data_IF_953317492340
#
_entry.id   IF_953317492340
#
_cell.length_a   1.000
_cell.length_b   1.000
_cell.length_c   1.000
_cell.angle_alpha   90.00
_cell.angle_beta   90.00
_cell.angle_gamma   90.00
#
_symmetry.space_group_name_H-M   'P 1'
#
loop_
_entity.id
_entity.type
_entity.pdbx_description
1 polymer ?
#
# COMPACT_ATOMS: atom_id res chain seq x y z
N UNK A 1 4.08 -17.80 -9.37
CA UNK A 1 2.83 -17.25 -8.65
C UNK A 1 2.52 -17.54 -7.29
N UNK A 2 2.60 -19.07 -6.91
CA UNK A 2 2.93 -19.13 -5.38
C UNK A 2 4.19 -18.55 -4.48
N UNK A 3 5.46 -18.78 -5.18
CA UNK A 3 6.23 -17.78 -4.42
C UNK A 3 5.94 -16.40 -4.66
N UNK A 4 5.45 -15.68 -5.57
CA UNK A 4 5.22 -13.95 -5.48
C UNK A 4 4.33 -13.53 -4.30
N UNK A 5 3.21 -14.53 -4.59
CA UNK A 5 1.95 -14.75 -3.46
C UNK A 5 2.91 -14.49 -2.04
N UNK A 6 3.26 -15.92 -1.49
CA UNK A 6 3.75 -15.90 -0.59
C UNK A 6 4.74 -14.24 0.17
N UNK A 7 6.05 -14.06 -0.81
CA UNK A 7 6.03 -12.85 -0.78
C UNK A 7 5.28 -11.60 -0.37
N UNK A 8 4.24 -11.33 -1.45
CA UNK A 8 3.51 -10.15 -0.69
C UNK A 8 2.84 -10.30 0.26
N UNK A 9 2.28 -11.38 0.60
CA UNK A 9 1.58 -11.83 2.09
C UNK A 9 2.63 -11.13 3.41
N UNK A 10 3.87 -11.76 3.02
CA UNK A 10 5.11 -11.14 4.24
C UNK A 10 5.15 -9.85 4.20
N UNK A 11 5.56 -9.41 3.11
CA UNK A 11 5.22 -7.76 2.93
C UNK A 11 4.19 -6.86 3.63
N UNK A 12 3.45 -8.02 3.64
CA UNK A 12 1.88 -6.53 4.35
C UNK A 12 1.77 -7.21 5.63
N UNK A 13 2.42 -8.48 5.94
CA UNK A 13 2.67 -8.53 7.64
C UNK A 13 3.71 -7.60 8.45
N UNK A 14 5.13 -7.55 7.46
CA UNK A 14 6.16 -6.44 7.56
C UNK A 14 5.59 -4.72 7.90
N UNK A 15 4.87 -4.55 6.77
CA UNK A 15 4.03 -3.34 6.80
C UNK A 15 3.53 -3.03 8.16
N UNK A 16 2.52 -3.47 8.37
CA UNK A 16 1.44 -3.81 9.32
C UNK A 16 2.23 -3.72 10.63
N UNK A 17 3.24 -4.75 10.85
CA UNK A 17 3.88 -4.53 11.91
C UNK A 17 4.33 -3.08 12.31
N UNK A 18 5.08 -2.66 11.25
CA UNK A 18 6.05 -1.62 11.24
C UNK A 18 5.52 -0.43 11.76
N UNK A 19 4.07 -0.54 11.02
CA UNK A 19 2.59 0.20 11.28
C UNK A 19 2.41 0.60 12.86
N UNK A 20 1.99 -0.35 13.16
CA UNK A 20 1.53 -0.81 14.39
C UNK A 20 2.50 -0.53 15.31
N UNK A 21 3.58 -0.97 15.63
CA UNK A 21 4.95 -0.59 16.10
C UNK A 21 5.02 0.91 16.37
N UNK A 22 4.67 1.66 15.11
CA UNK A 22 5.73 2.93 15.43
C UNK A 22 4.41 3.71 15.92
N UNK A 23 3.32 3.21 16.08
CA UNK A 23 2.49 3.84 16.83
C UNK A 23 1.87 3.58 18.18
N UNK A 24 2.49 2.29 18.40
CA UNK A 24 2.38 2.03 19.76
C UNK A 24 3.55 2.45 20.61
N UNK A 25 4.93 2.35 19.84
CA UNK A 25 5.94 2.82 20.73
C UNK A 25 5.81 4.61 21.01
N UNK A 26 5.05 5.13 20.29
CA UNK A 26 4.19 6.41 20.50
C UNK A 26 3.32 7.15 21.25
N UNK A 27 2.51 6.20 21.73
CA UNK A 27 1.43 6.27 22.30
C UNK A 27 1.17 5.65 23.49
N UNK A 28 2.04 4.61 23.56
CA UNK A 28 2.34 3.36 24.85
C UNK A 28 3.39 3.23 25.13
N UNK A 29 3.81 2.90 26.73
CA UNK A 29 5.16 2.29 27.06
C UNK A 29 5.45 0.64 26.72
N UNK A 30 4.58 0.11 25.36
CA UNK A 30 5.01 -0.90 24.71
C UNK A 30 5.57 -1.58 23.83
N UNK A 31 6.95 -1.63 24.36
CA UNK A 31 8.09 -2.13 23.49
C UNK A 31 8.08 -3.37 22.91
N UNK A 32 7.74 -3.89 21.99
CA UNK A 32 7.87 -5.19 21.60
C UNK A 32 8.42 -5.47 20.16
N UNK A 33 9.63 -6.08 20.40
CA UNK A 33 10.20 -6.21 18.98
C UNK A 33 8.98 -6.37 17.83
N UNK A 34 9.24 -6.20 16.51
CA UNK A 34 8.54 -6.25 15.43
C UNK A 34 8.49 -7.43 15.12
N UNK A 35 8.93 -8.34 15.62
CA UNK A 35 8.92 -9.94 15.22
C UNK A 35 7.61 -10.21 16.22
N UNK A 36 7.56 -9.53 17.49
CA UNK A 36 6.29 -10.28 18.39
C UNK A 36 5.34 -9.44 17.82
N UNK A 37 5.07 -7.91 16.82
CA UNK A 37 3.97 -7.39 16.54
C UNK A 37 3.75 -8.54 15.20
N UNK A 38 4.54 -8.92 14.22
CA UNK A 38 3.97 -9.82 13.40
C UNK A 38 3.44 -11.23 14.09
N UNK A 39 3.89 -11.46 14.92
CA UNK A 39 3.23 -13.00 15.55
C UNK A 39 2.13 -12.62 16.18
N UNK A 40 1.57 -11.56 16.45
CA UNK A 40 0.48 -11.19 16.95
C UNK A 40 -0.88 -11.07 16.03
N UNK A 41 -0.29 -10.06 15.09
CA UNK A 41 -1.07 -9.93 14.01
C UNK A 41 -1.17 -10.87 13.15
N UNK A 42 -0.63 -12.16 13.49
CA UNK A 42 -0.64 -13.77 12.24
C UNK A 42 -1.98 -13.95 12.82
N UNK A 43 -2.08 -14.16 14.20
CA UNK A 43 -3.34 -14.69 14.86
C UNK A 43 -4.66 -14.26 14.65
N UNK A 44 -5.38 -12.77 14.74
CA UNK A 44 -6.63 -12.64 13.60
C UNK A 44 -6.93 -12.79 11.96
N UNK A 45 -5.61 -12.72 11.94
CA UNK A 45 -5.35 -12.74 9.96
C UNK A 45 -6.13 -14.28 10.47
N UNK A 46 -5.21 -15.57 10.74
CA UNK A 46 -5.49 -17.18 10.26
C UNK A 46 -7.03 -17.00 10.88
N UNK A 47 -7.62 -16.21 11.34
CA UNK A 47 -9.17 -16.20 12.09
C UNK A 47 -9.80 -15.82 10.89
N UNK A 48 -9.23 -14.96 10.19
CA UNK A 48 -10.12 -14.28 8.99
C UNK A 48 -9.85 -15.09 7.62
N UNK A 49 -8.98 -15.99 7.63
CA UNK A 49 -8.46 -17.05 6.36
C UNK A 49 -9.57 -18.19 6.28
N UNK A 50 -9.90 -18.59 7.66
CA UNK A 50 -10.70 -19.30 8.37
C UNK A 50 -12.21 -19.14 7.44
N UNK A 51 -12.60 -18.13 6.90
CA UNK A 51 -13.98 -17.61 6.46
C UNK A 51 -13.91 -18.15 4.91
N UNK A 52 -14.83 -18.78 4.77
CA UNK A 52 -15.12 -19.13 3.29
C UNK A 52 -16.16 -18.66 2.49
N UNK A 53 -16.48 -17.50 3.33
CA UNK A 53 -17.40 -16.71 2.04
C UNK A 53 -17.19 -15.87 2.19
N UNK A 54 -16.46 -15.15 1.18
CA UNK A 54 -15.76 -13.76 0.99
C UNK A 54 -16.65 -12.87 0.60
N UNK A 55 -17.92 -12.96 0.66
CA UNK A 55 -19.07 -12.19 0.75
C UNK A 55 -19.99 -11.57 2.14
N UNK A 56 -19.01 -12.20 2.97
CA UNK A 56 -19.40 -11.84 4.39
C UNK A 56 -18.60 -10.95 4.95
N UNK A 57 -17.42 -10.99 4.38
CA UNK A 57 -16.53 -9.39 4.62
C UNK A 57 -16.65 -8.92 3.52
N UNK A 58 -17.36 -8.61 2.56
CA UNK A 58 -17.74 -7.51 1.88
C UNK A 58 -18.38 -5.90 2.48
N UNK A 59 -19.20 -6.14 3.47
CA UNK A 59 -19.39 -4.80 4.18
C UNK A 59 -17.96 -4.30 5.16
N UNK A 60 -17.21 -5.57 5.73
CA UNK A 60 -16.27 -5.10 6.36
C UNK A 60 -15.00 -4.10 5.99
N UNK A 61 -14.78 -5.00 4.48
CA UNK A 61 -13.95 -4.35 2.82
C UNK A 61 -14.46 -3.19 3.03
N UNK A 62 -15.66 -2.55 2.71
CA UNK A 62 -16.49 -1.54 2.01
C UNK A 62 -16.02 -0.37 3.09
N UNK A 63 -16.24 -0.78 4.68
CA UNK A 63 -15.63 0.49 5.58
C UNK A 63 -14.08 0.59 5.87
N UNK A 64 -13.27 -0.08 5.36
CA UNK A 64 -12.04 -0.41 5.47
C UNK A 64 -11.33 0.54 4.33
N UNK A 65 -11.78 0.06 3.01
CA UNK A 65 -11.75 1.06 1.87
C UNK A 65 -11.93 3.03 2.17
N UNK A 66 -13.24 2.82 2.56
CA UNK A 66 -13.44 4.43 2.98
C UNK A 66 -12.32 4.76 4.20
N UNK A 67 -11.96 3.97 4.96
CA UNK A 67 -10.40 4.50 5.83
C UNK A 67 -9.29 5.02 5.06
N UNK A 68 -9.39 3.87 4.58
CA UNK A 68 -7.93 3.99 3.46
C UNK A 68 -8.08 4.66 2.61
N UNK A 69 -9.29 4.97 1.77
CA UNK A 69 -9.61 6.59 1.26
C UNK A 69 -9.19 7.80 2.19
N UNK A 70 -9.77 7.82 3.22
CA UNK A 70 -9.44 8.71 4.13
C UNK A 70 -8.03 8.96 4.69
N UNK A 71 -7.28 8.23 5.06
CA UNK A 71 -5.51 8.28 5.08
C UNK A 71 -5.06 8.38 3.88
N UNK A 72 -5.16 8.02 2.83
CA UNK A 72 -4.84 8.75 1.50
C UNK A 72 -4.89 9.88 1.15
N UNK A 73 -6.01 10.61 1.45
CA UNK A 73 -5.89 11.65 1.65
C UNK A 73 -5.25 12.97 2.47
N UNK A 74 -5.20 12.21 3.81
CA UNK A 74 -4.36 12.42 5.11
C UNK A 74 -2.85 12.94 4.41
N UNK A 75 -2.35 11.90 3.79
CA UNK A 75 -0.99 11.58 3.47
C UNK A 75 -1.18 12.72 2.11
N UNK A 76 -1.63 12.86 1.14
CA UNK A 76 -1.43 13.47 0.04
C UNK A 76 -1.58 14.94 0.64
N UNK A 77 -2.44 15.65 1.24
CA UNK A 77 -2.23 16.36 2.24
C UNK A 77 -0.95 17.52 2.89
N UNK A 78 0.03 16.15 3.53
CA UNK A 78 1.37 16.23 4.09
C UNK A 78 2.09 16.37 3.04
N UNK A 79 2.35 15.47 1.48
CA UNK A 79 2.88 16.02 0.74
C UNK A 79 3.05 16.68 0.23
N UNK A 80 1.94 17.45 -0.16
CA UNK A 80 1.75 18.58 -0.77
C UNK A 80 2.37 20.02 -0.16
N UNK A 81 2.80 19.77 1.40
CA UNK A 81 3.32 20.63 2.09
C UNK A 81 4.75 21.02 1.97
N UNK A 82 5.25 21.11 0.97
CA UNK A 82 6.92 20.97 0.22
C UNK A 82 7.68 22.08 1.27
N UNK A 83 8.26 21.66 2.16
CA UNK A 83 8.95 22.89 2.82
C UNK A 83 10.46 22.79 2.47
N UNK A 84 10.66 21.93 1.38
CA UNK A 84 11.98 21.80 0.80
C UNK A 84 12.37 22.30 -0.51
N UNK A 85 13.87 22.93 -0.94
CA UNK A 85 13.67 23.57 -1.82
C UNK A 85 14.41 22.62 -3.34
N UNK A 86 13.51 22.19 -4.40
CA UNK A 86 13.37 21.26 -4.97
C UNK A 86 14.55 20.99 -6.11
N UNK A 87 15.75 22.01 -5.78
CA UNK A 87 17.11 21.59 -7.18
C UNK A 87 18.07 21.55 -6.06
N UNK A 88 17.40 20.70 -4.90
CA UNK A 88 18.60 19.86 -3.93
C UNK A 88 18.49 18.76 -3.66
N UNK A 89 17.67 17.94 -5.06
CA UNK A 89 17.76 16.42 -4.84
C UNK A 89 18.18 16.07 -6.11
N UNK A 90 19.02 14.77 -6.21
CA UNK A 90 18.90 14.47 -7.67
C UNK A 90 17.83 14.12 -8.73
N UNK A 91 17.90 14.24 -9.66
CA UNK A 91 16.65 13.83 -10.85
C UNK A 91 16.52 12.75 -11.20
N UNK A 92 18.21 11.92 -10.76
CA UNK A 92 18.35 10.25 -11.44
C UNK A 92 18.84 10.07 -10.47
N UNK A 93 18.05 8.33 -9.80
CA UNK A 93 18.94 7.72 -9.07
C UNK A 93 20.08 6.58 -9.73
N UNK A 94 20.69 6.16 -8.91
CA UNK A 94 21.95 5.19 -9.38
C UNK A 94 21.19 3.95 -10.19
N UNK A 95 21.67 3.43 -11.15
CA UNK A 95 21.25 2.14 -11.77
C UNK A 95 21.16 1.22 -11.32
N UNK A 96 22.13 0.98 -9.80
CA UNK A 96 22.14 -0.06 -8.74
C UNK A 96 20.59 -0.27 -8.19
N UNK A 97 19.69 0.70 -7.99
CA UNK A 97 18.43 0.69 -7.48
C UNK A 97 17.30 0.41 -8.40
N UNK A 98 17.88 0.44 -10.04
CA UNK A 98 16.68 0.17 -11.17
C UNK A 98 16.12 -1.53 -10.50
N UNK A 99 16.46 -2.04 -10.22
CA UNK A 99 16.17 -3.70 -9.60
C UNK A 99 15.15 -3.53 -8.54
N UNK A 100 15.17 -2.74 -7.85
CA UNK A 100 14.33 -2.46 -6.79
C UNK A 100 13.32 -1.74 -7.14
N UNK A 101 13.57 -0.69 -7.62
CA UNK A 101 12.55 -0.08 -8.25
C UNK A 101 11.26 -1.04 -9.19
N UNK A 102 11.83 -1.33 -10.27
CA UNK A 102 11.36 -2.37 -10.84
C UNK A 102 10.28 -3.31 -9.92
N UNK A 103 10.80 -3.88 -8.99
CA UNK A 103 10.10 -4.65 -8.00
C UNK A 103 9.23 -4.36 -7.43
N UNK A 104 9.46 -3.12 -6.95
CA UNK A 104 8.23 -2.00 -6.05
C UNK A 104 7.30 -1.82 -7.45
N UNK A 105 7.43 -1.21 -8.47
CA UNK A 105 6.03 -0.83 -9.44
C UNK A 105 5.10 -2.71 -9.34
N UNK A 106 6.32 -3.77 -9.72
CA UNK A 106 5.49 -4.91 -10.16
C UNK A 106 4.79 -5.81 -8.96
N UNK A 107 4.72 -4.75 -7.63
CA UNK A 107 4.54 -5.39 -6.77
C UNK A 107 2.98 -4.35 -6.41
N UNK A 108 3.45 -3.23 -6.82
CA UNK A 108 2.39 -1.79 -6.64
C UNK A 108 1.33 -2.39 -7.92
N UNK A 109 1.34 -3.30 -8.89
CA UNK A 109 0.44 -3.23 -10.08
C UNK A 109 0.07 -5.13 -9.63
N UNK A 110 0.00 -5.79 -8.86
CA UNK A 110 -0.22 -7.00 -8.48
C UNK A 110 -1.82 -7.13 -7.89
N UNK A 111 -2.59 -7.90 -8.46
CA UNK A 111 -3.85 -8.43 -8.91
C UNK A 111 -4.46 -9.26 -9.53
N UNK A 112 -3.48 -9.25 -10.53
CA UNK A 112 -3.70 -10.67 -11.66
C UNK A 112 -5.02 -11.92 -10.98
N UNK A 113 -4.53 -12.44 -9.87
CA UNK A 113 -5.49 -13.44 -9.20
C UNK A 113 -6.92 -13.01 -8.89
N UNK A 114 -6.95 -11.55 -8.34
CA UNK A 114 -8.59 -11.36 -8.08
C UNK A 114 -9.22 -10.74 -9.78
N UNK A 115 -8.99 -10.69 -10.59
CA UNK A 115 -8.93 -10.00 -11.48
C UNK A 115 -10.68 -11.26 -12.20
N UNK A 116 -10.49 -12.70 -12.55
CA UNK A 116 -11.05 -13.41 -12.92
C UNK A 116 -12.23 -13.91 -11.82
N UNK A 117 -12.56 -13.10 -10.41
CA UNK A 117 -13.18 -13.33 -9.24
C UNK A 117 -14.14 -12.11 -9.39
N UNK A 118 -13.61 -11.02 -9.75
CA UNK A 118 -14.05 -9.48 -10.19
C UNK A 118 -14.84 -9.65 -11.66
N UNK A 119 -14.13 -10.08 -12.54
CA UNK A 119 -15.00 -9.89 -13.79
C UNK A 119 -16.82 -11.02 -13.69
N UNK A 120 -16.30 -12.27 -13.28
CA UNK A 120 -17.32 -13.44 -12.83
C UNK A 120 -18.45 -12.41 -11.94
N UNK A 121 -18.53 -11.00 -10.97
CA UNK A 121 -19.32 -10.32 -10.44
C UNK A 121 -19.56 -9.43 -10.62
N UNK A 122 -18.98 -9.51 -12.09
CA UNK A 122 -20.00 -8.35 -13.01
C UNK A 122 -21.25 -8.35 -13.54
N UNK A 123 -21.99 -7.48 -13.57
CA UNK A 123 -23.25 -7.21 -14.21
C UNK A 123 -23.15 -7.20 -15.38
N UNK A 124 -21.76 -7.04 -16.05
CA UNK A 124 -21.62 -6.92 -17.42
C UNK A 124 -20.33 -7.22 -17.67
N UNK A 125 -20.01 -8.77 -18.01
CA UNK A 125 -18.38 -8.89 -17.69
C UNK A 125 -17.49 -8.68 -19.03
N UNK A 126 -18.40 -8.61 -20.15
CA UNK A 126 -17.75 -8.02 -20.92
C UNK A 126 -17.15 -6.71 -21.48
N UNK A 127 -18.09 -5.60 -20.66
CA UNK A 127 -17.34 -4.53 -20.32
C UNK A 127 -15.98 -4.41 -19.66
N UNK A 128 -15.30 -5.25 -18.91
CA UNK A 128 -14.48 -5.42 -18.30
C UNK A 128 -13.02 -5.07 -18.75
N UNK A 129 -12.93 -5.80 -20.19
CA UNK A 129 -11.55 -5.82 -20.91
C UNK A 129 -11.87 -4.79 -21.90
N UNK A 130 -13.03 -4.17 -22.31
CA UNK A 130 -12.94 -3.20 -23.14
C UNK A 130 -11.86 -2.01 -23.35
N UNK A 131 -11.98 -1.12 -24.07
CA UNK A 131 -10.92 0.12 -24.10
C UNK A 131 -11.20 0.90 -23.05
N UNK A 132 -12.30 1.10 -23.00
CA UNK A 132 -12.53 2.07 -21.86
C UNK A 132 -13.31 1.25 -20.42
N UNK A 133 -12.88 0.06 -20.47
CA UNK A 133 -13.18 -0.88 -19.68
C UNK A 133 -13.11 -0.92 -18.09
N UNK A 134 -13.47 -1.36 -16.86
CA UNK A 134 -13.04 -1.16 -16.08
C UNK A 134 -11.67 -1.56 -15.29
N UNK A 135 -11.31 -2.54 -16.30
CA UNK A 135 -9.82 -2.90 -15.24
C UNK A 135 -8.74 -1.99 -16.20
N UNK A 136 -8.80 -1.28 -17.51
CA UNK A 136 -8.11 0.16 -17.91
C UNK A 136 -8.30 1.15 -17.50
N UNK A 137 -9.25 1.42 -17.31
CA UNK A 137 -9.94 3.21 -16.13
C UNK A 137 -9.37 2.78 -14.91
N UNK A 138 -9.64 1.37 -14.30
CA UNK A 138 -8.70 1.39 -12.73
C UNK A 138 -7.36 1.45 -12.84
N UNK A 139 -6.47 0.74 -13.41
CA UNK A 139 -5.30 0.48 -13.77
C UNK A 139 -4.70 2.32 -14.36
N UNK A 140 -5.54 3.22 -15.16
CA UNK A 140 -4.65 3.99 -15.61
C UNK A 140 -5.09 5.15 -14.33
N UNK A 141 -6.08 5.26 -13.54
CA UNK A 141 -6.29 5.64 -12.15
C UNK A 141 -5.28 5.44 -11.00
N UNK A 142 -5.34 4.54 -10.76
CA UNK A 142 -3.97 4.02 -9.89
C UNK A 142 -2.40 4.64 -10.30
N UNK A 143 -2.41 4.75 -11.58
CA UNK A 143 -1.16 4.91 -12.04
C UNK A 143 -1.05 6.66 -12.20
N UNK A 144 -1.83 7.05 -11.99
CA UNK A 144 -1.40 8.71 -11.88
C UNK A 144 -1.45 8.67 -10.11
N UNK A 145 -2.34 8.14 -9.63
CA UNK A 145 -2.05 8.14 -8.06
C UNK A 145 -0.48 7.86 -8.01
N UNK A 146 -0.19 6.72 -7.98
CA UNK A 146 1.13 6.45 -7.68
C UNK A 146 2.52 7.09 -7.91
N UNK A 147 2.24 7.62 -9.54
CA UNK A 147 3.26 8.70 -9.56
C UNK A 147 2.81 9.92 -9.05
N UNK A 148 1.61 10.02 -8.48
CA UNK A 148 1.88 11.75 -7.80
C UNK A 148 2.35 11.33 -6.30
N UNK A 149 2.21 10.12 -6.03
CA UNK A 149 2.39 10.37 -4.40
C UNK A 149 3.68 10.11 -4.02
N UNK A 150 4.68 8.91 -5.76
CA UNK A 150 6.03 8.90 -5.92
C UNK A 150 6.77 10.09 -5.75
N UNK A 151 5.73 10.97 -6.58
CA UNK A 151 6.74 12.07 -7.03
C UNK A 151 7.01 13.27 -5.75
N UNK A 152 5.82 13.02 -5.01
CA UNK A 152 5.79 14.47 -4.17
C UNK A 152 5.85 14.27 -2.65
N UNK A 153 6.12 12.27 -2.47
CA UNK A 153 6.69 11.87 -1.55
C UNK A 153 8.60 12.16 -1.62
N UNK A 154 8.56 12.17 -2.84
CA UNK A 154 10.48 12.09 -2.99
C UNK A 154 10.70 13.73 -3.10
N UNK A 155 10.18 14.39 -3.34
CA UNK A 155 9.95 15.93 -2.99
C UNK A 155 10.20 16.57 -1.90
N UNK A 156 9.02 16.13 -1.11
CA UNK A 156 9.07 15.93 0.51
C UNK A 156 10.07 15.54 0.97
N UNK A 157 10.52 14.13 1.37
CA UNK A 157 11.28 13.78 2.15
C UNK A 157 12.76 13.79 2.00
N UNK A 158 13.17 13.30 0.00
CA UNK A 158 14.46 12.99 -0.28
C UNK A 158 14.78 11.93 0.01
N UNK A 159 16.29 12.22 -0.27
CA UNK A 159 16.89 10.55 0.18
C UNK A 159 16.74 10.14 1.30
N UNK A 160 16.15 10.75 2.25
CA UNK A 160 16.35 9.98 3.53
C UNK A 160 14.61 9.19 4.05
N UNK A 161 13.95 9.07 2.46
CA UNK A 161 12.70 8.68 2.62
C UNK A 161 12.84 6.80 3.14
N UNK A 162 12.05 6.53 4.27
CA UNK A 162 12.19 4.98 4.84
C UNK A 162 11.20 4.62 3.86
N UNK A 163 11.33 3.37 3.92
CA UNK A 163 10.82 2.13 2.79
C UNK A 163 8.94 1.97 2.75
N UNK A 164 8.71 2.74 3.70
CA UNK A 164 7.00 3.27 3.43
C UNK A 164 6.58 4.34 3.93
N UNK A 165 5.94 4.91 3.23
CA UNK A 165 5.60 6.42 3.17
C UNK A 165 4.97 6.96 4.47
N UNK A 166 4.25 5.97 5.25
CA UNK A 166 3.72 6.31 6.75
C UNK A 166 4.32 6.61 7.83
N UNK A 167 5.80 5.71 7.70
CA UNK A 167 6.42 5.81 8.51
C UNK A 167 7.08 7.36 9.08
N UNK A 168 7.43 7.89 6.96
CA UNK A 168 8.28 9.33 7.15
C UNK A 168 7.16 10.35 7.74
N UNK A 169 5.70 10.35 8.08
CA UNK A 169 4.57 11.31 8.42
C UNK A 169 5.12 11.86 9.94
N UNK A 170 5.17 13.21 9.98
CA UNK A 170 5.47 13.30 11.11
C UNK A 170 4.53 12.76 12.40
N UNK A 171 5.04 12.77 13.61
CA UNK A 171 4.79 11.96 14.43
C UNK A 171 4.59 13.05 15.53
N UNK A 172 2.88 13.42 15.61
CA UNK A 172 2.49 14.48 16.76
C UNK A 172 3.25 14.34 18.10
N UNK A 173 3.53 15.18 18.74
CA UNK A 173 4.00 15.34 20.64
C UNK A 173 2.43 15.18 21.04
#
# INVERSE_FOLDING_TARGET
>A
MFLAQFGFCCVYFVFMADNLKQFFDQTSNIHISQAGWIALILVPIMALCTIRELKALAPLAAIANVVYLIAVCIVLQQLFQIERPTWSLPAVANWSTLPLFFGTVMFAFEGVAVVLPIENQMDEPLHFITHNGVLNTSCFLVLILYMTVGFFGYLRFGDGIMDTLTLNLPQTK
#
